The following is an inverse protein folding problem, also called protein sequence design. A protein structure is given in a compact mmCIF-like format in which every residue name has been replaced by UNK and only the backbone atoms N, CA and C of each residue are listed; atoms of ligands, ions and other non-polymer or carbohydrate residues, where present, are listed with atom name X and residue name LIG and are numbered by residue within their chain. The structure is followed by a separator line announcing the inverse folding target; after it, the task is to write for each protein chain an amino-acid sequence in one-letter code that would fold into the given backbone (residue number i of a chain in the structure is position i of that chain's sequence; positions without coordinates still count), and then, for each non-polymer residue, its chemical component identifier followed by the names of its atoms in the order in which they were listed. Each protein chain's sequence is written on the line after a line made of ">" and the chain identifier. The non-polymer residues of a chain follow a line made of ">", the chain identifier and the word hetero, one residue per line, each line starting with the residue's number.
data_IF_909420139620
#
_entry.id   IF_909420139620
#
_cell.length_a   1.000
_cell.length_b   1.000
_cell.length_c   1.000
_cell.angle_alpha   90.00
_cell.angle_beta   90.00
_cell.angle_gamma   90.00
#
_symmetry.space_group_name_H-M   'P 1'
#
loop_
_entity.id
_entity.type
_entity.pdbx_description
1 polymer ?
#
# COMPACT_ATOMS: atom_id res chain seq x y z
N UNK A 1 -2.41 -0.77 -14.33
CA UNK A 1 -1.97 1.04 -13.58
C UNK A 1 -2.43 0.36 -11.80
N UNK A 2 -1.41 0.84 -11.40
CA UNK A 2 -1.87 0.44 -10.26
C UNK A 2 -2.93 1.54 -9.44
N UNK A 3 -3.83 1.15 -8.54
CA UNK A 3 -4.52 2.07 -7.86
C UNK A 3 -4.38 2.47 -6.57
N UNK A 4 -4.19 3.50 -5.72
CA UNK A 4 -3.71 3.66 -4.50
C UNK A 4 -4.79 4.39 -3.32
N UNK A 5 -5.00 4.14 -2.08
CA UNK A 5 -5.92 4.63 -1.47
C UNK A 5 -5.51 5.77 -0.70
N UNK A 6 -6.19 6.61 -0.15
CA UNK A 6 -5.66 7.70 0.40
C UNK A 6 -6.97 8.04 1.69
N UNK A 7 -6.43 8.44 2.39
CA UNK A 7 -7.56 8.90 3.88
C UNK A 7 -7.15 10.83 3.82
N UNK A 8 -8.67 11.31 4.63
CA UNK A 8 -8.24 12.35 4.91
C UNK A 8 -8.39 12.62 6.58
N UNK A 9 -7.38 12.85 7.19
CA UNK A 9 -7.48 12.94 8.80
C UNK A 9 -8.58 14.12 9.36
N UNK A 10 -8.83 14.85 8.35
CA UNK A 10 -9.84 16.07 9.03
C UNK A 10 -11.02 15.87 8.15
N UNK A 11 -11.41 15.39 7.15
CA UNK A 11 -13.04 14.96 7.02
C UNK A 11 -13.08 13.68 6.93
N UNK A 12 -12.50 12.64 7.31
CA UNK A 12 -13.09 11.18 6.79
C UNK A 12 -13.23 10.79 6.09
N UNK A 13 -12.78 11.30 4.90
CA UNK A 13 -13.52 10.52 3.43
C UNK A 13 -11.84 10.14 2.81
N UNK A 14 -12.31 8.88 1.98
CA UNK A 14 -11.57 8.55 1.55
C UNK A 14 -11.42 8.94 -0.10
N UNK A 15 -10.39 8.33 -0.80
CA UNK A 15 -9.82 9.00 -2.27
C UNK A 15 -9.12 7.78 -2.96
N UNK A 16 -9.73 7.27 -4.02
CA UNK A 16 -8.62 6.14 -4.77
C UNK A 16 -7.85 7.11 -5.68
N UNK A 17 -6.44 6.61 -6.18
CA UNK A 17 -6.26 7.63 -7.23
C UNK A 17 -5.19 6.55 -7.89
N UNK A 18 -5.71 6.42 -9.43
CA UNK A 18 -4.92 5.25 -10.50
C UNK A 18 -3.45 6.08 -10.56
N UNK A 19 -2.30 5.66 -10.08
CA UNK A 19 -0.94 6.13 -10.57
C UNK A 19 -0.64 5.31 -10.77
N UNK A 20 1.11 5.58 -11.99
CA UNK A 20 2.05 4.97 -12.33
C UNK A 20 3.12 4.32 -11.25
N UNK A 21 3.65 3.17 -10.63
CA UNK A 21 4.41 2.59 -9.40
C UNK A 21 5.51 3.26 -9.79
N UNK A 22 6.15 3.82 -10.54
CA UNK A 22 7.45 4.87 -11.02
C UNK A 22 7.40 6.16 -10.76
N UNK A 23 6.32 6.47 -10.09
CA UNK A 23 5.52 7.92 -10.39
C UNK A 23 5.87 8.32 -8.70
N UNK A 24 6.24 9.46 -8.30
CA UNK A 24 6.38 9.53 -6.66
C UNK A 24 5.24 10.85 -6.41
N UNK A 25 4.63 10.31 -5.58
CA UNK A 25 3.83 10.62 -4.71
C UNK A 25 3.59 11.89 -4.35
N UNK A 26 2.93 13.01 -4.85
CA UNK A 26 2.97 14.67 -5.30
C UNK A 26 2.13 15.02 -3.95
N UNK A 27 1.82 14.70 -3.17
CA UNK A 27 1.10 14.73 -1.98
C UNK A 27 -0.16 15.53 -2.17
N UNK A 28 -0.93 14.06 -2.37
CA UNK A 28 -2.75 14.71 -2.52
C UNK A 28 -3.10 16.28 -1.68
N UNK A 29 -4.27 17.09 -2.16
CA UNK A 29 -4.66 18.03 -1.28
C UNK A 29 -6.42 17.14 -1.36
N UNK A 30 -6.92 17.55 0.03
CA UNK A 30 -8.93 16.97 0.05
C UNK A 30 -9.23 18.69 -0.53
N UNK A 31 -10.08 18.09 -1.47
CA UNK A 31 -11.10 19.57 -2.07
C UNK A 31 -11.63 20.09 -1.01
N UNK A 32 -12.00 19.80 -0.18
CA UNK A 32 -13.30 19.76 1.06
C UNK A 32 -12.33 20.44 1.99
N UNK A 33 -11.30 20.53 2.78
CA UNK A 33 -11.09 20.37 3.74
C UNK A 33 -9.33 21.52 2.87
N UNK A 34 -8.90 21.28 2.28
CA UNK A 34 -7.72 21.86 2.12
C UNK A 34 -6.59 21.00 2.84
N UNK A 35 -6.43 19.66 3.44
CA UNK A 35 -5.60 18.99 4.38
C UNK A 35 -4.61 18.26 3.07
N UNK A 36 -3.43 17.65 3.92
CA UNK A 36 -2.94 16.60 2.85
C UNK A 36 -3.61 15.22 3.20
N UNK A 37 -3.12 14.70 2.13
CA UNK A 37 -4.13 13.05 2.09
C UNK A 37 -3.11 12.23 2.61
N UNK A 38 -3.58 11.38 3.18
CA UNK A 38 -2.23 10.13 3.83
C UNK A 38 -2.67 8.60 3.26
N UNK A 39 -1.82 8.39 2.18
CA UNK A 39 -1.69 6.93 1.64
C UNK A 39 -2.14 5.75 2.76
N UNK A 40 -3.38 5.40 2.27
CA UNK A 40 -4.11 3.67 3.53
C UNK A 40 -2.85 2.89 2.65
N UNK A 41 -2.32 2.26 3.14
CA UNK A 41 -1.60 0.53 3.03
C UNK A 41 -2.73 -0.01 4.14
N UNK A 42 -3.57 -0.81 3.15
CA UNK A 42 -4.23 -1.93 3.76
C UNK A 42 -3.31 -3.08 3.57
N UNK A 43 -3.09 -3.64 4.83
CA UNK A 43 -2.84 -4.86 5.67
C UNK A 43 -3.74 -5.81 5.38
N UNK A 44 -3.18 -6.02 3.46
CA UNK A 44 -3.82 -7.74 3.16
C UNK A 44 -2.62 -8.54 3.99
N UNK A 45 -3.51 -9.53 4.91
CA UNK A 45 -2.66 -10.48 5.64
C UNK A 45 -2.06 -11.11 4.30
N UNK A 46 -0.85 -11.27 4.06
CA UNK A 46 -0.15 -12.24 3.28
C UNK A 46 -0.33 -13.60 4.08
N UNK A 47 -1.21 -14.40 3.36
CA UNK A 47 -1.10 -16.02 3.52
C UNK A 47 -0.84 -16.98 2.98
N UNK A 48 1.21 -16.88 3.54
CA UNK A 48 1.44 -17.92 2.87
C UNK A 48 0.99 -19.50 2.85
N UNK A 49 0.37 -19.74 2.59
CA UNK A 49 -0.08 -21.56 2.38
C UNK A 49 0.78 -21.94 1.83
N UNK A 50 2.10 -22.07 2.21
CA UNK A 50 3.37 -22.88 1.34
C UNK A 50 3.34 -24.70 2.11
N UNK A 51 2.93 -25.33 1.48
CA UNK A 51 3.24 -26.28 2.30
C UNK A 51 4.56 -27.48 2.47
N UNK A 52 5.63 -26.76 2.25
CA UNK A 52 6.75 -27.07 1.56
C UNK A 52 7.86 -26.20 1.69
N UNK A 53 8.78 -25.70 2.88
CA UNK A 53 9.84 -24.82 2.98
C UNK A 53 10.86 -25.89 3.11
N UNK A 54 11.22 -27.64 2.17
CA UNK A 54 12.58 -27.65 2.69
C UNK A 54 13.24 -27.14 3.26
N UNK A 55 13.73 -27.10 4.16
CA UNK A 55 15.15 -26.67 4.40
C UNK A 55 16.41 -27.50 3.16
N UNK A 56 16.72 -26.24 3.11
CA UNK A 56 18.25 -26.38 1.97
C UNK A 56 19.24 -26.28 2.96
N UNK A 57 19.25 -27.21 3.64
CA UNK A 57 20.67 -26.91 4.83
C UNK A 57 21.69 -28.34 3.95
N UNK A 58 22.32 -27.86 3.13
CA UNK A 58 23.20 -28.89 2.09
C UNK A 58 24.47 -28.21 2.98
N UNK A 59 24.69 -29.02 4.12
CA UNK A 59 26.05 -28.65 4.57
C UNK A 59 26.80 -29.67 4.07
N UNK A 60 27.73 -29.13 3.30
CA UNK A 60 28.59 -29.29 2.58
C UNK A 60 29.55 -30.54 3.91
N UNK A 61 29.50 -31.41 3.44
CA UNK A 61 30.68 -32.16 3.73
C UNK A 61 32.10 -32.09 3.06
#
# INVERSE_FOLDING_TARGET
>A
MPAYEYDCMACAMRYTKVRSMNEEDPGYKCDTCNKDLVRVYSNVGVTFNGSGFYKTDNRKV
#
